data_IF_809498230325
#
_entry.id   IF_809498230325
#
_cell.length_a   1.000
_cell.length_b   1.000
_cell.length_c   1.000
_cell.angle_alpha   90.00
_cell.angle_beta   90.00
_cell.angle_gamma   90.00
#
_symmetry.space_group_name_H-M   'P 1'
#
loop_
_entity.id
_entity.type
_entity.pdbx_description
1 polymer ?
#
# COMPACT_ATOMS: atom_id res chain seq x y z
N UNK A 1 -2.03 -54.85 -35.30
CA UNK A 1 -1.49 -54.39 -34.47
C UNK A 1 -2.26 -53.06 -34.30
N UNK A 2 -2.94 -52.65 -33.18
CA UNK A 2 -4.47 -51.77 -33.10
C UNK A 2 -4.37 -50.55 -33.32
N UNK A 3 -5.44 -49.55 -33.89
CA UNK A 3 -5.41 -48.12 -34.09
C UNK A 3 -6.19 -48.43 -33.03
N UNK A 4 -6.50 -48.84 -31.60
CA UNK A 4 -7.29 -48.48 -30.70
C UNK A 4 -5.22 -48.35 -29.57
N UNK A 5 -4.40 -48.54 -30.09
CA UNK A 5 -3.39 -48.20 -28.58
C UNK A 5 -2.56 -46.75 -29.26
N UNK A 6 -2.28 -46.98 -30.51
CA UNK A 6 -2.09 -45.32 -31.08
C UNK A 6 -3.42 -44.29 -30.51
N UNK A 7 -4.12 -44.22 -30.21
CA UNK A 7 -5.66 -43.93 -29.75
C UNK A 7 -4.96 -43.19 -28.86
N UNK A 8 -5.25 -44.36 -27.73
CA UNK A 8 -5.16 -44.57 -26.21
C UNK A 8 -3.75 -43.75 -25.64
N UNK A 9 -2.66 -43.94 -26.30
CA UNK A 9 -1.34 -43.02 -26.63
C UNK A 9 -1.31 -41.19 -26.45
N UNK A 10 -2.36 -41.17 -27.61
CA UNK A 10 -2.68 -40.18 -27.83
C UNK A 10 -3.33 -39.15 -27.18
N UNK A 11 -4.26 -39.51 -26.66
CA UNK A 11 -5.25 -39.18 -25.39
C UNK A 11 -4.45 -39.14 -24.44
N UNK A 12 -3.66 -40.05 -24.16
CA UNK A 12 -2.90 -39.78 -22.54
C UNK A 12 -1.87 -39.10 -23.15
N UNK A 13 -1.27 -38.60 -23.58
CA UNK A 13 -0.60 -37.60 -24.30
C UNK A 13 -1.13 -35.84 -24.34
N UNK A 14 -2.23 -36.04 -24.65
CA UNK A 14 -2.60 -34.37 -24.70
C UNK A 14 -3.48 -34.38 -23.32
N UNK A 15 -3.79 -35.50 -22.82
CA UNK A 15 -4.21 -34.94 -21.37
C UNK A 15 -3.18 -34.69 -20.27
N UNK A 16 -1.89 -35.10 -20.42
CA UNK A 16 -0.38 -35.03 -20.04
C UNK A 16 0.33 -33.76 -20.37
N UNK A 17 -0.33 -33.19 -21.47
CA UNK A 17 0.10 -31.78 -21.79
C UNK A 17 -1.04 -30.71 -21.40
N UNK A 18 -2.03 -31.28 -20.90
CA UNK A 18 -2.91 -29.97 -20.43
C UNK A 18 -2.55 -30.32 -19.31
N UNK A 19 -2.59 -31.66 -18.28
CA UNK A 19 -1.87 -31.56 -17.20
C UNK A 19 -0.33 -30.14 -17.16
N UNK A 20 0.23 -30.44 -18.07
CA UNK A 20 1.58 -29.82 -17.96
C UNK A 20 1.61 -28.12 -18.28
N UNK A 21 0.48 -27.76 -18.54
CA UNK A 21 0.22 -26.28 -18.71
C UNK A 21 0.62 -25.70 -17.12
N UNK A 22 1.84 -25.14 -16.88
CA UNK A 22 2.16 -24.35 -15.84
C UNK A 22 1.07 -23.11 -16.00
N UNK A 23 0.80 -22.50 -14.71
CA UNK A 23 0.16 -21.65 -14.18
C UNK A 23 0.60 -20.40 -14.54
N UNK A 24 1.03 -20.20 -15.94
CA UNK A 24 0.87 -18.73 -16.65
C UNK A 24 -0.51 -17.98 -17.15
N UNK A 25 -1.19 -18.46 -16.26
CA UNK A 25 -2.77 -17.88 -16.71
C UNK A 25 -2.71 -16.73 -15.66
N UNK A 26 -2.37 -16.26 -14.13
CA UNK A 26 -2.04 -15.61 -13.25
C UNK A 26 -1.65 -14.44 -13.46
N UNK A 27 -0.40 -13.66 -14.20
CA UNK A 27 -0.20 -12.77 -13.96
C UNK A 27 -0.52 -11.86 -15.57
N UNK A 28 -1.01 -12.81 -16.95
CA UNK A 28 -1.33 -12.21 -18.01
C UNK A 28 -2.70 -11.75 -17.38
N UNK A 29 -3.71 -12.52 -16.39
CA UNK A 29 -4.98 -11.69 -16.32
C UNK A 29 -4.86 -10.48 -15.24
N UNK A 30 -3.82 -9.60 -15.09
CA UNK A 30 -3.55 -8.54 -14.73
C UNK A 30 -2.23 -7.55 -15.33
N UNK A 31 -1.47 -8.45 -16.08
CA UNK A 31 -0.71 -7.47 -16.59
C UNK A 31 -1.02 -7.61 -18.36
N UNK A 32 -0.33 -6.59 -18.85
CA UNK A 32 -0.80 -6.73 -20.86
C UNK A 32 1.14 -7.60 -21.40
N UNK A 33 1.80 -6.82 -20.76
CA UNK A 33 3.15 -7.26 -21.01
C UNK A 33 3.77 -7.52 -19.74
N UNK A 34 4.99 -8.22 -19.79
CA UNK A 34 6.05 -8.48 -18.80
C UNK A 34 7.43 -9.20 -18.83
N UNK A 35 8.43 -8.38 -19.04
CA UNK A 35 9.90 -9.20 -19.17
C UNK A 35 10.41 -9.84 -17.44
N UNK A 36 10.86 -10.69 -17.74
CA UNK A 36 11.74 -11.32 -16.75
C UNK A 36 12.67 -10.84 -16.64
N UNK A 37 13.97 -10.90 -15.38
CA UNK A 37 15.13 -10.08 -15.02
C UNK A 37 15.81 -11.15 -14.34
N UNK A 38 17.02 -11.87 -14.44
CA UNK A 38 17.81 -12.17 -13.36
C UNK A 38 18.61 -11.49 -12.58
N UNK A 39 18.98 -11.62 -11.38
CA UNK A 39 19.80 -11.00 -10.76
C UNK A 39 21.50 -10.69 -11.26
N UNK A 40 21.58 -11.32 -12.47
CA UNK A 40 23.27 -11.53 -13.06
C UNK A 40 22.78 -10.27 -13.88
N UNK A 41 21.48 -10.43 -14.92
CA UNK A 41 21.77 -9.35 -15.46
C UNK A 41 21.84 -8.22 -15.06
N UNK A 42 21.74 -7.58 -13.73
CA UNK A 42 22.11 -6.70 -13.07
C UNK A 42 23.83 -6.11 -13.62
N UNK A 43 24.23 -5.45 -14.39
CA UNK A 43 25.16 -5.45 -14.85
C UNK A 43 25.84 -3.84 -13.73
N UNK A 44 27.23 -4.29 -13.68
CA UNK A 44 28.05 -2.62 -13.38
C UNK A 44 27.66 -2.00 -11.66
N UNK A 45 27.33 -3.43 -11.02
CA UNK A 45 27.10 -2.97 -9.05
C UNK A 45 28.51 -1.91 -8.92
N UNK A 46 28.89 -0.78 -8.90
CA UNK A 46 29.81 0.24 -8.73
C UNK A 46 29.33 0.88 -7.81
N UNK A 47 29.94 0.45 -6.42
CA UNK A 47 30.04 1.81 -5.27
C UNK A 47 31.13 2.31 -4.90
N UNK A 48 30.58 3.67 -5.29
CA UNK A 48 31.74 4.79 -5.00
C UNK A 48 31.40 5.39 -3.71
N UNK A 49 33.01 5.00 -2.69
CA UNK A 49 32.69 5.20 -1.25
C UNK A 49 33.49 6.71 -1.20
N UNK A 50 33.30 7.39 -0.40
CA UNK A 50 34.19 8.85 -0.68
C UNK A 50 35.45 8.40 0.21
N UNK A 51 36.50 9.10 -0.31
CA UNK A 51 37.67 8.85 0.34
C UNK A 51 37.61 8.89 2.43
N UNK A 52 36.95 9.92 2.53
CA UNK A 52 36.40 9.84 4.51
C UNK A 52 35.26 9.14 4.44
N UNK A 53 34.90 8.76 5.70
CA UNK A 53 33.59 8.44 6.10
C UNK A 53 33.28 9.31 6.64
N UNK A 54 31.65 9.33 6.10
CA UNK A 54 30.55 10.40 6.06
C UNK A 54 29.53 9.95 6.28
N UNK A 55 28.80 10.58 7.20
CA UNK A 55 27.08 10.07 6.90
C UNK A 55 26.15 10.95 5.98
N UNK A 56 27.02 11.72 5.14
CA UNK A 56 26.04 12.25 4.12
C UNK A 56 25.47 11.23 2.81
N UNK A 57 24.33 11.36 2.44
CA UNK A 57 23.72 10.05 1.74
C UNK A 57 24.39 9.95 0.52
N UNK A 58 25.22 11.27 -0.20
CA UNK A 58 26.22 11.24 -1.47
C UNK A 58 27.62 10.75 -1.05
N UNK A 59 27.93 9.92 0.26
CA UNK A 59 29.17 9.68 0.37
C UNK A 59 29.52 7.96 -0.31
N UNK A 60 28.42 7.28 -0.42
CA UNK A 60 28.49 6.24 -0.89
C UNK A 60 27.31 6.00 -1.95
N UNK A 61 27.38 6.03 -3.29
CA UNK A 61 26.51 6.26 -4.83
C UNK A 61 27.25 4.68 -5.07
N UNK A 62 25.97 4.20 -5.21
CA UNK A 62 25.45 2.83 -6.27
C UNK A 62 25.13 2.96 -7.95
N UNK A 63 25.91 2.60 -8.70
CA UNK A 63 25.34 2.32 -9.89
C UNK A 63 25.34 1.16 -10.29
N UNK A 64 23.91 0.99 -10.96
CA UNK A 64 23.17 -0.12 -11.46
C UNK A 64 22.52 -0.31 -12.78
N UNK A 65 22.73 -0.96 -13.58
CA UNK A 65 22.87 -0.76 -15.19
C UNK A 65 22.42 -2.53 -15.47
N UNK A 66 21.34 -2.19 -16.05
CA UNK A 66 20.02 -3.55 -17.04
C UNK A 66 20.26 -2.79 -17.97
N UNK A 67 19.31 -3.99 -18.87
CA UNK A 67 18.34 -3.85 -19.93
C UNK A 67 17.24 -4.50 -19.95
N UNK A 68 15.65 -3.88 -20.29
CA UNK A 68 14.51 -4.12 -19.70
C UNK A 68 13.20 -3.73 -21.18
N UNK A 69 12.43 -4.29 -20.99
CA UNK A 69 11.54 -3.55 -22.05
C UNK A 69 11.70 -3.17 -23.34
N UNK A 70 12.78 -3.45 -24.16
CA UNK A 70 13.47 -2.62 -25.11
C UNK A 70 14.21 -1.16 -24.66
N UNK A 71 14.61 -1.21 -22.98
CA UNK A 71 15.01 -0.25 -22.69
C UNK A 71 16.59 -0.32 -22.00
N UNK A 72 17.60 0.44 -22.49
CA UNK A 72 18.53 0.28 -21.16
C UNK A 72 18.60 1.29 -19.97
N UNK A 73 18.58 0.97 -18.80
CA UNK A 73 18.52 1.86 -17.68
C UNK A 73 19.97 1.38 -16.81
N UNK A 74 20.60 3.22 -17.01
CA UNK A 74 21.55 3.09 -15.92
C UNK A 74 21.08 4.03 -14.48
N UNK A 75 21.22 3.54 -13.36
CA UNK A 75 20.21 3.88 -11.86
C UNK A 75 21.57 4.34 -11.29
N UNK A 76 21.45 5.79 -10.85
CA UNK A 76 22.31 6.17 -9.90
C UNK A 76 21.76 6.25 -8.33
N UNK A 77 22.18 5.51 -7.67
CA UNK A 77 21.20 5.73 -6.28
C UNK A 77 22.34 5.82 -5.45
N UNK A 78 21.25 6.31 -4.34
CA UNK A 78 22.69 6.45 -3.17
C UNK A 78 21.07 5.96 -2.20
N UNK A 79 21.70 5.19 -0.55
CA UNK A 79 21.56 4.88 0.28
C UNK A 79 20.36 6.14 1.11
N UNK A 80 19.47 5.24 1.29
CA UNK A 80 17.89 6.39 1.68
C UNK A 80 16.99 5.83 2.40
N UNK A 81 17.01 5.95 3.89
CA UNK A 81 16.18 5.00 5.08
C UNK A 81 15.37 6.39 5.53
N UNK A 82 14.61 7.26 4.85
CA UNK A 82 13.76 8.52 5.03
C UNK A 82 12.35 8.12 5.72
N UNK A 83 12.10 7.05 5.78
CA UNK A 83 10.23 6.19 6.04
C UNK A 83 10.79 5.71 7.15
N UNK A 84 11.67 5.49 7.82
CA UNK A 84 12.42 4.79 9.02
C UNK A 84 12.27 5.90 9.40
N UNK A 85 11.59 5.53 11.39
CA UNK A 85 11.90 6.97 12.24
C UNK A 85 13.46 6.66 12.75
N UNK A 86 13.90 7.18 13.61
CA UNK A 86 14.75 7.19 14.57
C UNK A 86 14.75 5.96 15.45
N UNK A 87 14.14 5.90 16.50
CA UNK A 87 13.86 4.60 16.95
C UNK A 87 12.92 3.63 16.49
N UNK A 88 13.05 3.11 15.47
CA UNK A 88 12.43 2.14 14.29
C UNK A 88 13.01 0.45 15.20
N UNK A 89 12.23 0.11 15.41
CA UNK A 89 11.92 -1.40 15.73
C UNK A 89 11.16 -2.43 15.14
N UNK A 90 11.52 -3.16 14.85
CA UNK A 90 10.95 -4.39 13.72
C UNK A 90 11.02 -5.59 14.93
N UNK A 91 9.97 -6.72 14.84
CA UNK A 91 9.16 -7.77 16.31
C UNK A 91 8.54 -8.41 14.86
N UNK A 92 9.08 -9.50 15.20
CA UNK A 92 8.21 -10.84 14.89
C UNK A 92 7.43 -11.84 16.07
N UNK A 93 6.31 -12.43 15.62
CA UNK A 93 5.37 -12.69 17.04
C UNK A 93 5.20 -14.02 16.09
N UNK A 94 4.97 -15.24 17.47
CA UNK A 94 4.93 -16.13 17.05
C UNK A 94 3.03 -16.62 17.27
N UNK A 95 2.70 -17.70 17.42
CA UNK A 95 1.27 -18.47 17.36
C UNK A 95 0.81 -18.08 19.25
N UNK A 96 1.60 -18.27 19.94
CA UNK A 96 1.55 -17.84 21.18
C UNK A 96 1.59 -16.49 21.92
N UNK A 97 2.29 -15.50 20.69
CA UNK A 97 2.29 -14.13 21.29
C UNK A 97 3.97 -13.96 21.68
N UNK A 98 4.97 -14.48 21.67
CA UNK A 98 6.14 -14.66 21.56
C UNK A 98 6.86 -13.20 21.02
N UNK A 99 7.06 -12.53 21.46
CA UNK A 99 7.69 -11.19 20.17
C UNK A 99 9.07 -11.38 20.53
N UNK A 100 9.95 -11.19 19.38
CA UNK A 100 11.06 -11.49 18.81
C UNK A 100 11.71 -10.21 18.12
N UNK A 101 12.84 -9.70 18.19
CA UNK A 101 13.60 -8.53 17.44
C UNK A 101 14.24 -9.47 15.94
N UNK A 102 14.06 -8.42 15.09
CA UNK A 102 14.06 -8.36 13.90
C UNK A 102 15.34 -7.52 13.30
N UNK A 103 16.48 -7.88 13.26
CA UNK A 103 17.45 -6.77 12.93
C UNK A 103 17.68 -6.26 11.39
N UNK A 104 17.95 -4.97 10.97
CA UNK A 104 17.04 -4.70 9.56
C UNK A 104 18.39 -3.65 9.24
N UNK A 105 19.12 -4.32 8.50
CA UNK A 105 19.96 -3.36 7.45
C UNK A 105 19.39 -2.51 6.74
N UNK A 106 19.49 -0.95 7.23
CA UNK A 106 18.85 0.82 6.72
C UNK A 106 19.56 0.87 5.28
N UNK A 107 21.02 0.31 5.17
CA UNK A 107 21.58 0.49 4.23
C UNK A 107 21.55 -0.16 2.42
N UNK A 108 20.27 -0.69 2.51
CA UNK A 108 19.42 -1.65 1.38
C UNK A 108 18.48 -0.73 0.81
N UNK A 109 18.01 -0.15 1.30
CA UNK A 109 16.99 1.23 0.85
C UNK A 109 17.89 2.22 0.32
N UNK A 110 17.30 2.66 -1.39
CA UNK A 110 18.23 3.27 -2.20
C UNK A 110 17.18 4.68 -2.72
N UNK A 111 17.56 5.69 -2.76
CA UNK A 111 16.75 6.51 -3.89
C UNK A 111 18.04 7.19 -4.83
N UNK A 112 17.57 7.86 -6.06
CA UNK A 112 18.07 7.99 -7.28
C UNK A 112 17.45 8.39 -8.21
N UNK A 113 17.97 8.51 -9.10
CA UNK A 113 17.67 9.09 -11.03
C UNK A 113 18.52 7.93 -11.99
N UNK A 114 17.59 8.47 -12.87
CA UNK A 114 18.59 7.76 -13.97
C UNK A 114 19.33 8.34 -14.32
N UNK A 115 20.44 7.88 -15.09
CA UNK A 115 21.53 9.10 -15.89
C UNK A 115 20.81 9.54 -17.59
N UNK A 116 20.98 10.63 -17.63
CA UNK A 116 21.11 11.19 -18.67
C UNK A 116 18.92 11.32 -18.50
N UNK A 117 18.56 11.42 -17.85
CA UNK A 117 17.19 11.88 -17.60
C UNK A 117 17.22 12.91 -16.49
N UNK A 118 16.77 14.20 -16.58
CA UNK A 118 16.34 15.59 -15.66
C UNK A 118 15.39 14.95 -14.74
N UNK A 119 14.27 15.12 -15.12
CA UNK A 119 12.94 14.28 -14.39
C UNK A 119 12.84 12.92 -13.82
N UNK A 120 13.82 12.27 -13.79
CA UNK A 120 13.37 11.20 -13.19
C UNK A 120 13.39 10.84 -11.56
N UNK A 121 12.85 10.08 -10.86
CA UNK A 121 12.95 9.23 -10.07
C UNK A 121 12.87 8.34 -9.37
N UNK A 122 14.18 7.53 -8.73
CA UNK A 122 14.03 6.09 -8.71
C UNK A 122 13.90 5.90 -6.80
N UNK A 123 13.23 4.68 -6.45
CA UNK A 123 12.99 4.32 -5.77
C UNK A 123 13.59 2.52 -5.77
N UNK A 124 14.04 2.32 -4.78
CA UNK A 124 15.12 0.60 -4.87
C UNK A 124 15.38 0.25 -3.43
N UNK A 125 14.88 -0.66 -3.50
CA UNK A 125 15.40 -1.98 -2.63
C UNK A 125 16.35 -2.95 -2.98
N UNK A 126 17.74 -3.13 -2.70
CA UNK A 126 18.33 -4.04 -3.25
C UNK A 126 18.86 -4.67 -2.02
N UNK A 127 18.55 -6.75 -1.88
CA UNK A 127 18.97 -7.48 -0.98
C UNK A 127 19.21 -8.56 -1.81
N UNK A 128 20.24 -9.34 -1.32
CA UNK A 128 20.62 -10.46 -2.13
C UNK A 128 21.35 -10.58 -3.23
N UNK A 129 20.84 -9.06 -4.30
CA UNK A 129 21.31 -9.26 -5.70
C UNK A 129 19.92 -9.38 -6.33
N UNK A 130 18.71 -9.35 -5.32
CA UNK A 130 17.52 -8.65 -5.90
C UNK A 130 17.08 -7.50 -5.62
N UNK A 131 16.59 -7.01 -6.53
CA UNK A 131 16.29 -5.83 -6.59
C UNK A 131 14.40 -5.49 -6.72
N UNK A 132 13.99 -4.69 -5.62
CA UNK A 132 12.40 -4.57 -5.79
C UNK A 132 12.63 -2.57 -6.28
N UNK A 133 12.15 -2.02 -7.34
CA UNK A 133 12.53 -0.76 -7.85
C UNK A 133 11.47 -0.23 -8.70
N UNK A 134 10.98 1.26 -8.58
CA UNK A 134 10.11 1.76 -9.03
C UNK A 134 10.73 2.71 -10.14
N UNK A 135 10.54 2.48 -11.15
CA UNK A 135 11.53 4.15 -11.89
C UNK A 135 10.42 4.85 -12.62
N UNK A 136 10.70 5.55 -12.08
CA UNK A 136 9.68 7.24 -12.83
C UNK A 136 10.05 7.75 -13.69
N UNK A 137 9.82 8.34 -14.89
CA UNK A 137 10.66 8.64 -16.06
C UNK A 137 8.93 9.83 -16.31
N UNK A 138 9.13 10.93 -17.09
CA UNK A 138 8.38 12.17 -17.32
C UNK A 138 6.92 11.39 -18.27
N UNK A 139 7.51 10.38 -19.13
CA UNK A 139 6.51 9.88 -20.08
C UNK A 139 5.85 8.16 -19.45
N UNK A 140 6.47 7.29 -18.76
CA UNK A 140 6.46 6.28 -17.45
C UNK A 140 6.64 5.46 -17.19
N UNK A 141 6.00 5.25 -15.90
CA UNK A 141 6.90 3.99 -14.71
C UNK A 141 6.95 2.91 -14.81
N UNK A 142 8.16 2.30 -14.73
CA UNK A 142 8.61 0.85 -14.55
C UNK A 142 8.61 0.41 -13.23
N UNK A 143 8.15 -1.27 -13.10
CA UNK A 143 8.26 -1.45 -11.80
C UNK A 143 9.10 -2.86 -11.87
N UNK A 144 9.34 -3.04 -11.29
CA UNK A 144 10.31 -4.18 -10.73
C UNK A 144 10.15 -4.89 -9.67
N UNK A 145 9.90 -6.16 -9.86
CA UNK A 145 9.02 -6.61 -8.44
C UNK A 145 9.73 -8.42 -8.52
N UNK A 146 10.30 -9.04 -6.77
CA UNK A 146 10.86 -10.72 -7.65
C UNK A 146 9.64 -10.95 -7.67
N UNK A 147 10.03 -11.95 -8.80
CA UNK A 147 9.19 -13.01 -9.51
C UNK A 147 8.43 -13.93 -8.98
N UNK A 148 8.59 -14.23 -7.60
CA UNK A 148 8.26 -15.96 -6.44
C UNK A 148 6.58 -15.60 -6.63
N UNK A 149 6.33 -14.41 -6.73
CA UNK A 149 4.72 -14.56 -6.22
C UNK A 149 3.90 -14.95 -7.54
N UNK A 150 4.57 -14.63 -8.36
CA UNK A 150 4.03 -14.83 -9.80
C UNK A 150 4.13 -15.86 -10.65
N UNK A 151 5.61 -16.29 -10.40
CA UNK A 151 6.28 -17.39 -11.48
C UNK A 151 6.93 -18.55 -10.34
N UNK A 152 6.04 -19.26 -9.88
CA UNK A 152 6.97 -20.28 -8.79
C UNK A 152 7.78 -21.10 -8.97
N UNK A 153 7.88 -21.18 -10.61
CA UNK A 153 8.74 -22.32 -11.40
C UNK A 153 9.77 -21.59 -11.66
N UNK A 154 10.15 -20.40 -12.03
CA UNK A 154 11.51 -19.50 -11.69
C UNK A 154 11.64 -19.27 -10.08
N UNK A 155 12.29 -20.15 -9.74
CA UNK A 155 13.32 -20.08 -8.56
C UNK A 155 14.29 -19.77 -9.11
N UNK A 156 15.43 -18.93 -7.74
CA UNK A 156 16.45 -18.87 -7.78
C UNK A 156 16.61 -17.23 -8.63
N UNK A 157 16.51 -15.72 -7.78
CA UNK A 157 16.48 -14.32 -7.58
C UNK A 157 16.14 -14.23 -9.35
N UNK A 158 15.11 -14.59 -9.56
CA UNK A 158 14.46 -13.66 -10.96
C UNK A 158 13.36 -13.09 -10.14
N UNK A 159 13.71 -11.63 -11.14
CA UNK A 159 12.47 -10.77 -10.86
C UNK A 159 11.46 -10.64 -12.23
N UNK A 160 10.26 -10.08 -11.87
CA UNK A 160 9.36 -9.65 -13.11
C UNK A 160 9.60 -8.04 -13.34
N UNK A 161 9.41 -7.34 -14.37
CA UNK A 161 9.58 -5.98 -14.99
C UNK A 161 8.46 -5.67 -15.73
N UNK A 162 7.53 -4.40 -15.71
CA UNK A 162 6.21 -4.38 -15.66
C UNK A 162 6.33 -2.78 -15.94
N UNK A 163 5.82 -2.22 -17.13
CA UNK A 163 5.24 -0.73 -17.17
C UNK A 163 3.68 -0.52 -16.24
N UNK A 164 3.44 0.83 -15.96
CA UNK A 164 2.36 0.75 -15.29
C UNK A 164 1.03 1.02 -16.36
N UNK A 165 1.13 1.38 -17.56
CA UNK A 165 0.43 1.92 -18.61
C UNK A 165 0.06 -0.19 -19.17
N UNK A 166 1.07 -1.39 -18.88
CA UNK A 166 0.58 -2.73 -19.08
C UNK A 166 -0.27 -3.20 -17.81
N UNK A 167 -0.54 -2.63 -16.70
CA UNK A 167 -1.46 -2.64 -15.75
C UNK A 167 -2.66 -3.29 -16.16
N UNK A 168 -3.35 -4.04 -15.96
CA UNK A 168 -4.90 -4.37 -16.42
C UNK A 168 -6.11 -4.04 -14.91
N UNK A 169 -6.14 -2.84 -15.08
CA UNK A 169 -7.30 -2.74 -14.19
C UNK A 169 -8.12 -2.94 -13.82
N UNK A 170 -9.23 -3.79 -12.68
CA UNK A 170 -10.31 -4.47 -12.29
C UNK A 170 -11.49 -3.86 -12.97
N UNK A 171 -11.11 -2.21 -12.71
CA UNK A 171 -12.32 -1.02 -13.49
C UNK A 171 -11.92 -0.28 -15.05
N UNK A 172 -11.33 -1.10 -15.91
CA UNK A 172 -10.93 -0.76 -17.16
C UNK A 172 -12.23 -2.35 -18.03
N UNK A 173 -12.35 -2.77 -17.51
CA UNK A 173 -13.51 -3.77 -18.53
C UNK A 173 -14.65 -3.80 -17.97
N UNK A 174 -15.21 -2.51 -17.56
CA UNK A 174 -16.69 -1.94 -17.30
C UNK A 174 -17.62 -2.45 -18.31
N UNK A 175 -17.29 -2.49 -19.60
CA UNK A 175 -17.81 -2.82 -20.75
C UNK A 175 -18.27 -4.10 -21.04
N UNK A 176 -17.99 -5.01 -19.48
CA UNK A 176 -18.30 -6.74 -19.56
C UNK A 176 -19.30 -6.84 -18.55
N UNK A 177 -19.75 -5.98 -17.81
CA UNK A 177 -20.95 -6.21 -16.83
C UNK A 177 -22.33 -5.70 -17.20
N UNK A 178 -22.67 -5.89 -17.78
CA UNK A 178 -24.34 -5.28 -18.40
C UNK A 178 -25.17 -5.38 -17.27
N UNK A 179 -25.55 -4.03 -16.91
CA UNK A 179 -26.41 -3.86 -15.63
C UNK A 179 -26.23 -2.08 -14.88
N UNK A 180 -27.34 -1.92 -14.97
CA UNK A 180 -28.20 -0.36 -15.37
C UNK A 180 -27.23 0.15 -14.34
N UNK A 181 -25.96 0.46 -13.30
CA UNK A 181 -25.46 0.83 -12.25
C UNK A 181 -24.45 0.81 -12.41
N UNK A 182 -23.48 1.57 -13.07
CA UNK A 182 -21.98 1.58 -13.57
C UNK A 182 -21.15 1.65 -12.21
N UNK A 183 -20.48 0.55 -11.88
CA UNK A 183 -19.48 0.50 -10.55
C UNK A 183 -18.44 2.11 -10.77
N UNK A 184 -18.20 2.80 -9.50
CA UNK A 184 -17.45 3.99 -9.57
C UNK A 184 -16.32 3.73 -9.89
N UNK A 185 -15.37 4.52 -10.21
CA UNK A 185 -14.28 4.46 -10.85
C UNK A 185 -13.60 4.78 -9.18
N UNK A 186 -13.90 4.78 -8.27
CA UNK A 186 -13.21 5.28 -6.99
C UNK A 186 -13.57 4.02 -6.01
N UNK A 187 -12.92 3.89 -5.20
CA UNK A 187 -13.73 2.50 -3.85
C UNK A 187 -14.58 3.27 -3.29
N UNK A 188 -15.98 3.20 -3.68
CA UNK A 188 -17.11 4.05 -3.34
C UNK A 188 -17.12 3.58 -1.71
N UNK A 189 -17.58 4.21 -1.34
CA UNK A 189 -18.39 4.56 0.04
C UNK A 189 -19.69 3.39 -0.02
N UNK A 190 -19.50 2.39 1.04
CA UNK A 190 -20.92 1.93 1.07
C UNK A 190 -21.65 2.53 1.80
N UNK A 191 -22.70 3.11 1.02
CA UNK A 191 -23.62 4.08 2.09
C UNK A 191 -24.64 2.52 2.68
N UNK A 192 -24.48 3.00 3.88
CA UNK A 192 -25.38 2.13 5.04
C UNK A 192 -26.28 2.85 6.03
N UNK A 193 -27.55 2.45 6.04
CA UNK A 193 -28.47 3.02 6.66
C UNK A 193 -29.82 4.09 5.60
N UNK A 194 -30.43 4.57 6.09
CA UNK A 194 -31.67 5.44 5.64
C UNK A 194 -30.75 6.24 4.35
N UNK A 195 -30.08 6.47 3.90
CA UNK A 195 -29.70 6.83 2.16
C UNK A 195 -30.05 5.83 1.50
N UNK A 196 -30.61 4.50 1.81
CA UNK A 196 -31.04 3.27 0.99
C UNK A 196 -32.40 3.77 1.37
N UNK A 197 -33.42 4.51 1.59
CA UNK A 197 -34.56 5.00 1.68
C UNK A 197 -34.96 5.35 0.88
N UNK A 198 -34.54 6.66 -0.04
CA UNK A 198 -34.73 7.74 -1.03
C UNK A 198 -34.70 7.82 -2.35
N UNK A 199 -34.78 6.57 -2.88
CA UNK A 199 -34.31 7.12 -4.09
C UNK A 199 -35.73 5.75 -5.19
N UNK A 200 -36.92 5.99 -4.00
CA UNK A 200 -37.92 4.96 -5.01
C UNK A 200 -39.12 5.65 -4.55
N UNK A 201 -39.57 6.28 -5.64
CA UNK A 201 -41.12 6.65 -6.28
C UNK A 201 -41.27 8.10 -6.85
N UNK A 202 -41.37 8.59 -8.04
CA UNK A 202 -41.59 9.31 -8.89
C UNK A 202 -43.44 9.59 -8.35
N UNK A 203 -43.75 11.10 -8.31
CA UNK A 203 -44.79 11.95 -8.30
C UNK A 203 -46.18 11.19 -7.41
N UNK A 204 -46.99 11.89 -6.90
CA UNK A 204 -48.48 12.62 -6.34
C UNK A 204 -48.51 12.99 -5.57
N UNK A 205 -49.18 14.33 -6.07
CA UNK A 205 -49.45 15.55 -4.98
C UNK A 205 -50.95 15.33 -4.32
N UNK A 206 -50.50 15.64 -2.40
CA UNK A 206 -50.97 16.22 -1.91
C UNK A 206 -50.54 16.60 -0.32
N UNK A 207 -50.72 18.08 0.31
CA UNK A 207 -50.72 18.75 1.27
C UNK A 207 -50.90 17.64 2.50
N UNK A 208 -50.58 17.29 3.66
CA UNK A 208 -50.74 18.38 4.69
C UNK A 208 -49.76 18.32 5.47
N UNK A 209 -50.04 19.35 6.63
CA UNK A 209 -48.61 20.11 7.25
C UNK A 209 -48.62 19.29 8.72
N UNK A 210 -47.73 18.77 9.51
CA UNK A 210 -47.61 19.35 10.52
C UNK A 210 -46.02 18.59 11.14
N UNK A 211 -45.17 18.99 11.87
CA UNK A 211 -44.02 19.28 13.49
C UNK A 211 -43.06 18.32 12.97
N UNK A 212 -41.87 19.26 13.12
CA UNK A 212 -40.53 18.59 13.51
C UNK A 212 -40.71 18.77 14.83
N UNK A 213 -40.39 17.56 15.82
CA UNK A 213 -40.05 17.98 16.85
C UNK A 213 -38.65 17.41 16.87
N UNK A 214 -37.44 18.16 17.11
CA UNK A 214 -35.87 17.31 17.57
C UNK A 214 -36.03 17.24 19.15
N UNK A 215 -35.59 16.66 19.48
CA UNK A 215 -35.17 16.55 21.22
C UNK A 215 -33.93 15.19 21.21
N UNK A 216 -33.50 15.54 22.31
CA UNK A 216 -32.33 16.68 22.61
C UNK A 216 -30.92 15.65 22.75
N UNK A 217 -29.96 16.31 23.05
CA UNK A 217 -28.43 15.73 23.29
C UNK A 217 -28.04 16.31 24.68
N UNK A 218 -27.61 16.26 25.61
CA UNK A 218 -27.69 16.45 26.73
C UNK A 218 -26.49 17.33 27.83
N UNK A 219 -26.57 18.31 27.77
CA UNK A 219 -25.46 19.32 28.61
C UNK A 219 -26.73 20.66 28.76
N UNK A 220 -27.40 20.85 29.56
CA UNK A 220 -27.74 21.93 30.79
C UNK A 220 -28.36 21.45 31.41
N UNK A 221 -28.38 20.86 32.81
CA UNK A 221 -29.21 21.11 33.96
C UNK A 221 -28.15 21.85 34.84
N UNK A 222 -28.54 22.99 34.88
CA UNK A 222 -28.72 23.48 36.60
C UNK A 222 -28.44 25.20 36.79
N UNK A 223 -29.62 25.22 36.85
CA UNK A 223 -30.12 26.24 37.58
C UNK A 223 -29.90 27.71 36.94
N UNK A 224 -31.00 28.51 36.61
CA UNK A 224 -31.33 30.14 36.45
C UNK A 224 -31.16 30.54 37.39
N UNK A 225 -30.45 32.33 37.83
CA UNK A 225 -31.81 33.34 37.95
C UNK A 225 -30.53 34.68 37.78
N UNK A 226 -31.78 35.56 37.51
CA UNK A 226 -31.45 36.70 37.31
C UNK A 226 -30.66 37.18 35.84
N UNK A 227 -31.82 38.24 35.31
CA UNK A 227 -31.67 39.45 34.09
C UNK A 227 -31.07 40.62 35.07
N UNK A 228 -29.94 40.88 33.84
CA UNK A 228 -30.08 42.63 33.64
C UNK A 228 -29.34 42.87 32.10
N UNK A 229 -30.10 43.88 31.08
CA UNK A 229 -28.83 44.36 30.19
C UNK A 229 -27.56 44.65 30.70
N UNK A 230 -26.62 44.27 29.54
CA UNK A 230 -25.57 45.28 29.24
C UNK A 230 -24.69 44.93 27.49
N UNK A 231 -25.09 46.55 27.21
CA UNK A 231 -24.82 46.24 25.39
C UNK A 231 -23.55 46.08 25.02
N UNK A 232 -23.34 45.04 24.87
CA UNK A 232 -21.35 44.42 24.38
C UNK A 232 -21.22 44.91 23.00
N UNK A 233 -20.82 46.19 22.75
CA UNK A 233 -20.23 46.13 21.23
C UNK A 233 -19.88 45.10 20.41
N UNK A 234 -19.95 44.56 19.53
CA UNK A 234 -19.60 42.81 19.02
C UNK A 234 -18.26 43.54 18.57
N UNK A 235 -16.71 43.57 19.14
CA UNK A 235 -16.00 43.95 18.47
C UNK A 235 -15.43 42.76 17.89
N UNK A 236 -15.45 42.81 16.26
CA UNK A 236 -14.99 41.70 15.24
C UNK A 236 -13.34 41.63 15.96
N UNK A 237 -13.07 41.00 16.46
CA UNK A 237 -12.08 40.34 16.13
C UNK A 237 -11.57 40.01 14.80
N UNK A 238 -10.82 41.01 14.11
CA UNK A 238 -9.91 40.86 13.12
C UNK A 238 -9.23 39.40 13.54
N UNK A 239 -9.67 38.86 12.23
CA UNK A 239 -8.19 37.48 12.25
C UNK A 239 -7.10 37.89 11.90
N UNK A 240 -6.28 38.27 12.93
CA UNK A 240 -4.95 38.32 12.48
C UNK A 240 -4.48 37.20 11.01
N UNK A 241 -4.23 37.46 10.09
CA UNK A 241 -3.39 36.38 8.97
C UNK A 241 -2.81 35.48 9.62
N UNK A 242 -3.06 34.14 10.34
CA UNK A 242 -2.34 32.95 10.73
C UNK A 242 -1.73 32.66 9.76
N UNK A 243 -0.58 32.46 9.35
CA UNK A 243 0.32 31.94 8.79
C UNK A 243 0.61 30.53 9.39
N UNK A 244 -0.30 29.79 8.89
CA UNK A 244 -0.45 28.13 9.39
C UNK A 244 0.73 27.74 8.39
N UNK A 245 1.88 27.62 9.19
CA UNK A 245 3.22 26.70 9.25
C UNK A 245 2.87 25.14 10.08
N UNK A 246 2.43 24.46 9.38
CA UNK A 246 2.42 23.08 10.02
C UNK A 246 3.70 22.56 10.79
N UNK A 247 3.43 22.59 11.95
CA UNK A 247 5.08 21.97 12.76
C UNK A 247 4.95 20.68 12.25
N UNK A 248 3.98 19.78 12.68
CA UNK A 248 3.55 18.45 12.95
C UNK A 248 3.08 17.92 11.38
N UNK A 249 4.28 17.77 10.53
CA UNK A 249 3.81 17.18 9.03
C UNK A 249 4.28 15.61 8.72
N UNK A 250 4.39 15.17 10.02
CA UNK A 250 4.84 13.48 9.71
C UNK A 250 4.25 12.75 10.68
N UNK A 251 3.35 11.70 10.30
CA UNK A 251 2.20 10.56 11.01
C UNK A 251 2.96 9.44 11.19
N UNK A 252 3.49 8.64 12.79
CA UNK A 252 3.99 7.79 13.05
C UNK A 252 3.05 6.51 12.45
N UNK A 253 3.68 5.64 11.84
CA UNK A 253 2.78 4.24 11.69
C UNK A 253 2.93 3.25 12.41
N UNK A 254 2.35 2.46 12.93
CA UNK A 254 2.63 0.54 13.27
C UNK A 254 2.09 0.60 11.97
N UNK A 255 2.68 -0.29 11.99
CA UNK A 255 2.72 -2.07 10.48
C UNK A 255 2.44 -3.00 11.41
N UNK A 256 1.59 -3.66 10.85
CA UNK A 256 0.75 -5.03 11.71
C UNK A 256 0.99 -5.89 10.03
N UNK A 257 1.76 -6.89 9.99
CA UNK A 257 1.05 -8.18 9.34
C UNK A 257 0.56 -9.35 9.67
N UNK A 258 -0.56 -10.13 9.33
CA UNK A 258 -0.80 -11.00 9.81
C UNK A 258 -0.22 -12.31 8.87
N UNK A 259 -0.23 -13.46 9.72
CA UNK A 259 0.35 -14.69 9.05
C UNK A 259 0.25 -15.31 7.51
N UNK A 260 -1.28 -14.15 7.39
CA UNK A 260 -1.43 -14.67 5.40
C UNK A 260 -0.27 -14.19 4.75
N UNK A 261 -0.46 -12.48 5.13
CA UNK A 261 0.31 -11.84 4.48
C UNK A 261 2.03 -12.18 4.85
N UNK A 262 2.70 -12.46 5.64
CA UNK A 262 3.67 -13.54 6.19
C UNK A 262 3.81 -14.55 5.01
N UNK A 263 2.86 -14.90 4.85
CA UNK A 263 2.80 -16.38 3.91
C UNK A 263 2.87 -16.09 2.50
N UNK A 264 2.32 -15.59 2.29
CA UNK A 264 1.57 -14.86 0.52
C UNK A 264 2.35 -13.83 -0.11
N UNK A 265 2.23 -12.17 0.98
CA UNK A 265 3.23 -11.49 0.46
C UNK A 265 4.96 -11.27 0.54
N UNK A 266 4.96 -12.40 2.24
CA UNK A 266 6.44 -12.33 2.47
C UNK A 266 7.57 -13.81 2.11
N UNK A 267 6.32 -14.63 1.61
CA UNK A 267 7.20 -15.99 0.78
C UNK A 267 7.55 -16.96 2.24
N UNK A 268 7.01 -16.62 3.54
CA UNK A 268 7.28 -16.92 5.33
C UNK A 268 8.63 -16.51 4.98
N UNK A 269 8.99 -15.49 5.24
CA UNK A 269 10.45 -14.64 5.55
C UNK A 269 10.11 -13.72 5.78
N UNK A 270 10.52 -13.20 7.07
CA UNK A 270 10.04 -11.97 8.03
C UNK A 270 11.16 -10.95 7.24
N UNK A 271 12.19 -10.94 6.84
CA UNK A 271 12.81 -9.46 6.30
C UNK A 271 12.01 -9.56 5.06
N UNK A 272 11.98 -10.54 4.28
CA UNK A 272 11.08 -9.74 2.87
C UNK A 272 9.51 -9.02 3.09
N UNK A 273 9.03 -9.74 3.81
CA UNK A 273 7.91 -9.16 4.56
C UNK A 273 7.90 -7.81 5.03
N UNK A 274 8.86 -7.54 5.97
CA UNK A 274 9.46 -6.31 6.42
C UNK A 274 9.80 -5.22 5.91
N UNK A 275 10.66 -5.47 4.31
CA UNK A 275 11.31 -4.71 3.39
C UNK A 275 10.22 -4.64 2.14
N UNK A 276 9.03 -5.53 2.41
CA UNK A 276 8.06 -5.00 1.23
C UNK A 276 7.01 -4.10 1.73
N UNK A 277 6.60 -3.91 3.29
CA UNK A 277 6.17 -2.99 3.67
C UNK A 277 6.35 -1.40 3.51
N UNK A 278 7.91 -1.71 4.22
CA UNK A 278 8.23 -0.43 4.12
C UNK A 278 8.97 -0.01 2.86
N UNK A 279 8.71 -0.87 2.00
CA UNK A 279 8.53 -0.12 0.18
C UNK A 279 7.69 0.29 -0.33
N UNK A 280 6.72 -0.44 0.33
CA UNK A 280 4.97 0.07 0.00
C UNK A 280 5.14 1.79 0.62
N UNK A 281 4.98 1.87 1.97
CA UNK A 281 4.74 3.02 2.74
C UNK A 281 5.42 4.07 2.25
N UNK A 282 6.97 4.02 1.57
CA UNK A 282 7.85 5.10 1.13
C UNK A 282 7.23 5.23 -0.49
N UNK A 283 6.45 4.15 -0.96
CA UNK A 283 5.86 5.05 -2.61
C UNK A 283 4.52 6.01 -2.00
N UNK A 284 3.89 5.00 -1.34
CA UNK A 284 2.91 5.83 -0.20
C UNK A 284 3.29 7.25 0.20
N UNK A 285 4.43 7.47 0.72
CA UNK A 285 4.65 8.37 1.28
C UNK A 285 4.73 9.85 0.46
N UNK A 286 5.68 9.07 -0.74
CA UNK A 286 5.76 10.39 -1.65
C UNK A 286 4.55 11.12 -2.63
N UNK A 287 3.52 9.96 -2.50
CA UNK A 287 2.28 10.42 -2.79
C UNK A 287 1.97 11.82 -2.02
N UNK A 288 1.86 11.84 -0.62
CA UNK A 288 1.57 12.49 0.24
C UNK A 288 2.43 13.60 0.46
N UNK A 289 3.45 13.62 0.02
CA UNK A 289 4.60 14.70 0.78
C UNK A 289 4.10 15.56 -0.60
N UNK A 290 4.57 14.97 -1.84
CA UNK A 290 4.25 15.97 -3.06
C UNK A 290 2.76 16.65 -3.57
N UNK A 291 1.36 15.87 -2.95
CA UNK A 291 0.69 16.28 -2.78
C UNK A 291 0.67 17.97 -2.04
N UNK A 292 -0.39 18.83 -2.82
CA UNK A 292 -0.50 20.23 -2.43
C UNK A 292 -2.08 20.29 -1.57
N UNK A 293 -2.10 20.54 -0.38
CA UNK A 293 -3.40 20.43 0.49
C UNK A 293 -3.74 21.65 0.41
N UNK A 294 -5.24 21.96 -0.04
CA UNK A 294 -5.85 23.42 -0.21
C UNK A 294 -7.24 23.29 0.43
N UNK A 295 -7.83 24.20 1.47
CA UNK A 295 -8.97 23.90 2.06
C UNK A 295 -9.87 25.05 0.79
N UNK A 296 -9.42 26.12 0.47
CA UNK A 296 -9.99 27.08 -0.27
C UNK A 296 -9.08 27.27 -1.61
N UNK A 297 -9.47 28.10 -2.69
CA UNK A 297 -8.99 28.45 -3.84
C UNK A 297 -7.86 29.76 -3.86
N UNK A 298 -8.03 30.21 -3.01
CA UNK A 298 -7.92 31.19 -2.28
C UNK A 298 -6.54 31.64 -1.30
N UNK A 299 -6.34 29.99 -1.33
CA UNK A 299 -5.46 30.20 -0.12
C UNK A 299 -4.09 29.44 -0.68
N UNK A 300 -2.71 29.68 -0.81
CA UNK A 300 -1.67 28.99 -0.79
C UNK A 300 -1.70 27.53 -0.13
N UNK A 301 -1.77 26.27 -0.57
CA UNK A 301 -1.84 25.26 -0.22
C UNK A 301 -0.77 24.62 0.83
N UNK A 302 -0.71 23.47 1.55
CA UNK A 302 0.60 23.11 2.49
C UNK A 302 0.65 21.79 1.67
N UNK A 303 2.27 21.57 1.82
CA UNK A 303 2.87 20.41 1.01
C UNK A 303 3.80 19.95 2.19
N UNK A 304 4.25 18.56 1.73
CA UNK A 304 5.24 18.20 2.82
C UNK A 304 4.39 17.30 3.71
N UNK A 305 2.94 16.91 3.74
CA UNK A 305 2.73 15.70 4.68
C UNK A 305 3.25 14.29 4.55
N UNK A 306 3.40 13.76 5.12
CA UNK A 306 3.62 12.09 5.44
C UNK A 306 3.38 11.00 6.21
N UNK A 307 4.21 10.28 6.12
CA UNK A 307 4.53 9.15 7.15
C UNK A 307 5.96 9.17 7.56
N UNK A 308 6.08 8.31 8.75
CA UNK A 308 7.02 7.60 9.62
C UNK A 308 7.24 6.33 9.89
N UNK A 309 7.87 5.45 9.37
CA UNK A 309 7.21 3.88 10.03
C UNK A 309 8.17 3.96 11.73
N UNK A 310 7.33 3.90 12.63
CA UNK A 310 7.83 3.66 13.88
C UNK A 310 8.19 2.14 14.57
N UNK A 311 7.11 1.64 14.31
CA UNK A 311 7.23 -0.02 14.58
C UNK A 311 6.85 -0.92 13.41
N UNK A 312 7.06 -2.22 13.64
CA UNK A 312 6.66 -3.18 12.17
C UNK A 312 6.53 -4.88 13.35
N UNK A 313 5.30 -4.81 13.37
CA UNK A 313 4.87 -6.67 13.89
C UNK A 313 4.48 -7.77 12.84
N UNK A 314 5.47 -8.66 12.86
CA UNK A 314 5.03 -9.58 11.45
C UNK A 314 4.81 -10.67 12.48
N UNK A 315 3.34 -11.22 12.15
CA UNK A 315 3.09 -12.58 12.87
C UNK A 315 3.37 -13.25 11.75
N UNK A 316 4.08 -14.59 12.72
CA UNK A 316 4.55 -15.70 11.53
C UNK A 316 3.64 -16.78 11.76
N UNK A 317 2.58 -16.60 12.74
CA UNK A 317 1.74 -17.88 12.64
C UNK A 317 0.57 -17.32 13.03
N UNK A 318 -0.61 -18.17 12.91
CA UNK A 318 -1.80 -18.04 13.29
C UNK A 318 -1.94 -17.40 14.80
N UNK A 319 -2.49 -16.85 15.29
CA UNK A 319 -2.65 -16.57 17.04
C UNK A 319 -3.72 -17.56 17.63
N UNK A 320 -3.25 -18.32 18.38
CA UNK A 320 -3.94 -19.55 18.92
C UNK A 320 -5.13 -18.61 20.07
N UNK A 321 -6.41 -18.88 19.50
CA UNK A 321 -7.07 -18.02 20.48
C UNK A 321 -8.01 -19.60 21.52
N UNK A 322 -8.43 -19.19 22.79
CA UNK A 322 -9.46 -19.91 23.75
C UNK A 322 -10.65 -20.06 22.91
N UNK A 323 -11.66 -20.56 22.98
CA UNK A 323 -13.24 -20.95 23.19
C UNK A 323 -13.80 -19.60 23.00
N UNK A 324 -14.32 -18.81 22.36
CA UNK A 324 -15.39 -17.69 22.55
C UNK A 324 -14.49 -15.88 22.19
N UNK A 325 -13.20 -16.33 21.87
CA UNK A 325 -12.31 -15.38 21.79
C UNK A 325 -12.24 -15.24 20.28
N UNK A 326 -12.07 -13.70 19.83
CA UNK A 326 -11.85 -13.76 18.14
C UNK A 326 -10.33 -12.63 18.16
N UNK A 327 -9.50 -13.23 17.55
CA UNK A 327 -8.37 -12.62 16.83
C UNK A 327 -8.10 -11.94 15.60
N UNK A 328 -8.12 -11.27 15.24
CA UNK A 328 -7.67 -10.69 13.81
C UNK A 328 -6.82 -11.67 13.15
N UNK A 329 -5.25 -12.07 14.31
CA UNK A 329 -4.54 -12.88 13.12
C UNK A 329 -5.33 -14.61 13.69
N UNK A 330 -5.86 -14.64 13.73
CA UNK A 330 -6.43 -16.28 13.66
C UNK A 330 -7.18 -17.13 12.44
N UNK A 331 -6.56 -18.62 12.71
CA UNK A 331 -7.35 -18.74 11.50
C UNK A 331 -8.91 -18.79 10.82
N UNK A 332 -8.77 -18.17 10.10
CA UNK A 332 -10.67 -18.15 9.23
C UNK A 332 -10.60 -17.84 7.75
N UNK A 333 -11.07 -17.91 7.15
CA UNK A 333 -11.37 -18.10 5.46
C UNK A 333 -11.32 -16.82 4.97
N UNK A 334 -12.73 -16.16 5.63
CA UNK A 334 -12.55 -14.84 5.40
C UNK A 334 -13.34 -14.26 6.62
N UNK A 335 -12.59 -13.02 6.79
CA UNK A 335 -13.16 -11.93 7.62
C UNK A 335 -14.44 -10.90 6.64
N UNK A 336 -15.52 -10.52 7.17
CA UNK A 336 -16.08 -9.37 7.32
C UNK A 336 -15.13 -7.80 7.83
N UNK A 337 -15.04 -6.97 6.37
CA UNK A 337 -14.15 -5.75 6.31
C UNK A 337 -14.45 -4.74 7.63
N UNK A 338 -15.94 -4.87 7.86
CA UNK A 338 -15.72 -4.01 9.30
C UNK A 338 -15.66 -4.66 10.83
N UNK A 339 -15.59 -5.99 10.59
CA UNK A 339 -15.49 -6.94 12.01
C UNK A 339 -14.04 -7.17 11.74
N UNK A 340 -12.94 -7.04 10.88
CA UNK A 340 -11.77 -7.29 11.09
C UNK A 340 -10.95 -5.97 12.01
N UNK A 341 -11.15 -5.00 11.00
CA UNK A 341 -11.45 -3.11 11.73
C UNK A 341 -11.38 -3.34 13.43
N UNK A 342 -12.27 -3.33 13.30
CA UNK A 342 -13.00 -3.22 15.05
C UNK A 342 -12.13 -4.56 15.98
N UNK A 343 -11.86 -5.64 15.07
CA UNK A 343 -10.93 -6.52 16.06
C UNK A 343 -9.70 -6.22 16.16
N UNK A 344 -9.02 -5.87 15.21
CA UNK A 344 -8.06 -5.22 15.00
C UNK A 344 -7.64 -4.09 15.91
N UNK A 345 -8.49 -3.00 15.76
CA UNK A 345 -8.71 -1.93 16.68
C UNK A 345 -8.79 -2.27 18.14
N UNK A 346 -10.00 -2.97 18.76
CA UNK A 346 -9.67 -4.05 20.05
C UNK A 346 -8.46 -4.37 20.67
N UNK A 347 -7.55 -4.98 19.96
CA UNK A 347 -6.17 -5.38 20.10
C UNK A 347 -5.05 -4.46 20.13
N UNK A 348 -5.16 -3.69 19.36
CA UNK A 348 -4.04 -2.28 19.27
C UNK A 348 -4.05 -1.10 20.61
N UNK A 349 -5.68 -0.69 21.02
CA UNK A 349 -6.05 0.00 22.00
C UNK A 349 -5.07 -0.56 23.53
N UNK A 350 -5.19 -2.05 23.33
CA UNK A 350 -4.72 -2.64 24.75
C UNK A 350 -3.57 -2.58 25.00
N UNK A 351 -2.89 -1.94 23.37
CA UNK A 351 -1.31 -2.01 23.42
C UNK A 351 -0.63 -1.24 23.39
N UNK A 352 -1.31 0.23 23.19
CA UNK A 352 -0.86 1.52 23.67
C UNK A 352 -1.17 1.76 24.93
#
# INVERSE_FOLDING_TARGET
MSHHGIFLSLVLAISLAVLITPSLGQLNKNLKYYETLHAKDLSHRIEKRGAKHSNHPFNTIKEVEFKVLGRKFRLILHPHASVLHSNFRAYTVDGNGSESIVHMDRSNFFKGRVFGEMESHVNAHIDDGVMTASVVLPDETYHIEPSWRHLPHLSDKHMIAYRTSDIKFSWDDVAAVGGELGVPRTCGYIKEGLELEQDDDEDEENEDMYNMESDPTPETVWHADDVQESKQVRRKRQADQYEYTPTKTRCPLLLVADYRFFQEMGGSNTKTTINYLISLIDRVHKIYNDTIWQDRSDQEGFKGMGFVIKKIVVHSEPTRVRGGEAHYNMVREKWDVRNLLENTLKMVTLCI
#
